data_IF_395979657765
#
_entry.id   IF_395979657765
#
_cell.length_a   1.000
_cell.length_b   1.000
_cell.length_c   1.000
_cell.angle_alpha   90.00
_cell.angle_beta   90.00
_cell.angle_gamma   90.00
#
_symmetry.space_group_name_H-M   'P 1'
#
loop_
_entity.id
_entity.type
_entity.pdbx_description
1 polymer ?
#
# COMPACT_ATOMS: atom_id res chain seq x y z
N UNK A 1 -11.41 -7.54 36.16
CA UNK A 1 -9.55 -6.85 36.18
C UNK A 1 -8.91 -7.69 35.24
N UNK A 2 -8.98 -7.58 34.13
CA UNK A 2 -7.59 -7.69 33.11
C UNK A 2 -7.32 -6.76 32.16
N UNK A 3 -7.25 -5.47 32.45
CA UNK A 3 -7.20 -4.12 31.60
C UNK A 3 -5.36 -4.30 31.26
N UNK A 4 -4.49 -5.24 31.89
CA UNK A 4 -3.06 -5.15 32.02
C UNK A 4 -2.11 -6.06 30.85
N UNK A 5 -2.70 -6.69 29.84
CA UNK A 5 -1.43 -7.52 29.19
C UNK A 5 -1.59 -7.56 27.86
N UNK A 6 -2.37 -6.89 27.03
CA UNK A 6 -2.34 -6.37 25.62
C UNK A 6 -1.10 -5.67 25.27
N UNK A 7 -0.73 -4.40 25.87
CA UNK A 7 0.08 -3.68 25.90
C UNK A 7 1.16 -4.03 26.26
N UNK A 8 1.46 -5.14 26.45
CA UNK A 8 2.97 -5.78 27.25
C UNK A 8 3.56 -6.29 25.75
N UNK A 9 3.10 -6.57 24.88
CA UNK A 9 4.18 -7.48 24.05
C UNK A 9 4.54 -6.38 22.79
N UNK A 10 4.31 -4.86 22.75
CA UNK A 10 4.62 -4.18 21.81
C UNK A 10 4.99 -2.84 22.59
N UNK A 11 6.10 -3.02 22.10
CA UNK A 11 7.34 -1.68 22.17
C UNK A 11 6.69 -0.24 22.56
N UNK A 12 5.81 -0.08 21.55
CA UNK A 12 4.82 1.43 21.89
C UNK A 12 3.67 1.36 20.85
N UNK A 13 2.26 1.91 21.37
CA UNK A 13 1.20 2.27 20.56
C UNK A 13 1.61 2.18 18.97
N UNK A 14 2.52 2.53 18.57
CA UNK A 14 2.57 2.73 17.05
C UNK A 14 2.40 1.01 16.65
N UNK A 15 3.54 0.17 16.98
CA UNK A 15 3.54 -1.29 16.89
C UNK A 15 1.87 -1.75 16.72
N UNK A 16 1.60 -1.94 17.94
CA UNK A 16 -0.03 -1.95 17.56
C UNK A 16 -0.79 -1.61 16.53
N UNK A 17 -0.75 -0.27 16.04
CA UNK A 17 -1.32 0.48 15.05
C UNK A 17 -0.72 -0.64 13.89
N UNK A 18 0.52 -1.01 13.69
CA UNK A 18 1.21 -1.41 12.61
C UNK A 18 0.31 -2.42 12.41
N UNK A 19 0.97 -3.59 13.67
CA UNK A 19 -0.11 -5.10 12.99
C UNK A 19 -1.20 -4.73 13.07
N UNK A 20 -1.85 -4.20 13.42
CA UNK A 20 -3.50 -4.09 13.12
C UNK A 20 -4.01 -3.71 11.58
N UNK A 21 -2.83 -2.18 11.20
CA UNK A 21 -2.98 -2.19 9.80
C UNK A 21 -2.65 -3.36 9.06
N UNK A 22 -1.19 -4.26 9.20
CA UNK A 22 -1.11 -5.35 8.68
C UNK A 22 -1.84 -6.31 8.25
N UNK A 23 -2.70 -6.47 9.43
CA UNK A 23 -3.67 -7.48 9.10
C UNK A 23 -4.80 -7.44 8.76
N UNK A 24 -4.90 -6.26 8.63
CA UNK A 24 -6.23 -5.86 7.80
C UNK A 24 -5.82 -5.69 6.44
N UNK A 25 -4.62 -5.20 6.21
CA UNK A 25 -4.15 -5.54 4.73
C UNK A 25 -3.85 -6.44 4.10
N UNK A 26 -3.27 -7.53 4.85
CA UNK A 26 -2.66 -9.01 4.82
C UNK A 26 -4.44 -9.66 4.41
N UNK A 27 -5.59 -9.56 4.84
CA UNK A 27 -6.93 -9.65 5.03
C UNK A 27 -7.25 -9.16 3.63
N UNK A 28 -7.17 -8.07 3.04
CA UNK A 28 -7.80 -7.18 2.15
C UNK A 28 -6.74 -8.11 0.67
N UNK A 29 -5.57 -8.45 0.51
CA UNK A 29 -4.86 -8.85 -0.47
C UNK A 29 -5.55 -10.60 -0.60
N UNK A 30 -6.00 -11.07 0.31
CA UNK A 30 -6.82 -12.53 0.29
C UNK A 30 -7.67 -12.31 -0.78
N UNK A 31 -8.42 -11.13 -0.84
CA UNK A 31 -10.14 -10.76 -1.25
C UNK A 31 -9.70 -10.26 -2.58
N UNK A 32 -8.68 -9.77 -2.54
CA UNK A 32 -7.90 -9.22 -4.04
C UNK A 32 -7.67 -10.23 -5.28
N UNK A 33 -6.73 -11.25 -4.51
CA UNK A 33 -6.24 -12.57 -5.64
C UNK A 33 -7.33 -13.15 -5.67
N UNK A 34 -8.31 -13.44 -5.02
CA UNK A 34 -9.78 -14.25 -5.50
C UNK A 34 -10.27 -14.06 -7.08
N UNK A 35 -10.24 -13.44 -7.75
CA UNK A 35 -9.89 -13.10 -9.40
C UNK A 35 -9.01 -12.84 -10.28
N UNK A 36 -8.23 -14.24 -10.64
CA UNK A 36 -6.98 -13.56 -11.38
C UNK A 36 -7.72 -13.05 -12.72
N UNK A 37 -6.82 -11.61 -12.43
CA UNK A 37 -7.06 -10.91 -13.57
C UNK A 37 -5.41 -11.07 -14.10
N UNK A 38 -5.55 -11.29 -15.77
CA UNK A 38 -4.38 -11.40 -16.60
C UNK A 38 -3.67 -9.93 -17.28
N UNK A 39 -4.40 -8.60 -17.15
CA UNK A 39 -3.52 -6.95 -16.98
C UNK A 39 -2.83 -6.63 -15.83
N UNK A 40 -1.35 -6.61 -16.25
CA UNK A 40 -0.88 -6.15 -15.15
C UNK A 40 -1.57 -4.63 -14.41
N UNK A 41 -2.13 -3.67 -15.76
CA UNK A 41 -2.57 -2.13 -15.08
C UNK A 41 -3.65 -2.69 -14.48
N UNK A 42 -4.85 -3.09 -14.60
CA UNK A 42 -6.14 -3.83 -14.53
C UNK A 42 -6.33 -4.79 -12.79
N UNK A 43 -4.80 -5.11 -12.72
CA UNK A 43 -4.55 -6.01 -10.84
C UNK A 43 -3.87 -4.95 -10.32
N UNK A 44 -2.65 -3.78 -10.86
CA UNK A 44 -2.14 -2.93 -10.18
C UNK A 44 -3.21 -1.88 -9.39
N UNK A 45 -4.19 -1.52 -10.48
CA UNK A 45 -5.30 -0.31 -9.75
C UNK A 45 -6.85 -1.31 -8.98
N UNK A 46 -6.34 -2.70 -9.18
CA UNK A 46 -7.48 -3.60 -7.97
C UNK A 46 -7.01 -3.17 -6.76
N UNK A 47 -5.67 -3.64 -6.45
CA UNK A 47 -4.62 -3.87 -5.36
C UNK A 47 -4.53 -1.73 -4.85
N UNK A 48 -4.63 -1.07 -5.97
CA UNK A 48 -4.28 0.08 -5.35
C UNK A 48 -5.66 0.98 -4.30
N UNK A 49 -6.39 0.31 -5.60
CA UNK A 49 -7.87 0.93 -4.78
C UNK A 49 -8.33 0.53 -3.49
N UNK A 50 -7.80 -0.93 -3.50
CA UNK A 50 -8.22 -1.48 -1.40
C UNK A 50 -7.73 -1.10 -0.90
N UNK A 51 -6.22 -0.64 -1.33
CA UNK A 51 -5.16 -0.28 0.08
C UNK A 51 -5.61 1.32 0.18
N UNK A 52 -5.25 1.65 -1.28
CA UNK A 52 -5.83 2.96 -0.99
C UNK A 52 -7.25 3.70 -0.56
N UNK A 53 -8.35 2.78 -0.53
CA UNK A 53 -9.17 2.34 0.35
C UNK A 53 -9.56 2.80 1.91
N UNK A 54 -9.03 1.62 2.15
CA UNK A 54 -8.62 1.32 3.57
C UNK A 54 -7.49 2.97 3.85
N UNK A 55 -6.46 3.64 3.68
CA UNK A 55 -5.41 4.57 3.86
C UNK A 55 -6.51 5.69 3.63
N UNK A 56 -7.29 5.68 2.96
CA UNK A 56 -8.51 7.28 2.69
C UNK A 56 -9.30 7.09 3.84
N UNK A 57 -9.97 5.68 4.62
CA UNK A 57 -11.34 5.95 5.42
C UNK A 57 -10.17 5.94 6.71
N UNK A 58 -8.98 6.08 7.14
CA UNK A 58 -8.46 5.76 8.34
C UNK A 58 -6.93 7.22 8.34
N UNK A 59 -7.47 8.53 7.64
CA UNK A 59 -6.47 9.41 7.36
C UNK A 59 -5.74 9.79 8.75
N UNK A 60 -6.18 10.08 9.42
CA UNK A 60 -5.26 10.17 10.45
C UNK A 60 -4.23 9.40 11.20
N UNK A 61 -4.35 8.22 11.03
CA UNK A 61 -3.68 6.82 11.34
C UNK A 61 -2.86 6.29 10.12
N UNK A 62 -3.63 6.58 9.36
CA UNK A 62 -2.27 6.55 7.98
C UNK A 62 -1.07 7.14 7.82
N UNK A 63 -1.77 8.48 7.79
CA UNK A 63 -0.58 9.14 8.59
C UNK A 63 0.23 9.51 9.22
N UNK A 64 0.24 8.67 11.02
CA UNK A 64 0.91 8.69 12.03
C UNK A 64 1.81 7.62 11.40
N UNK A 65 1.35 6.47 10.53
CA UNK A 65 2.10 5.41 10.22
C UNK A 65 3.47 5.56 9.14
N UNK A 66 2.81 6.22 8.27
CA UNK A 66 3.72 6.49 6.61
C UNK A 66 4.32 7.27 7.45
N UNK A 67 4.15 8.20 8.40
CA UNK A 67 5.57 9.03 8.79
C UNK A 67 6.67 8.25 9.42
N UNK A 68 6.72 6.75 10.15
CA UNK A 68 7.36 6.24 10.63
C UNK A 68 7.81 5.03 9.78
N UNK A 69 7.23 5.13 8.85
CA UNK A 69 7.75 4.20 7.67
C UNK A 69 8.46 4.83 6.78
N UNK A 70 8.53 6.12 6.00
CA UNK A 70 9.47 6.74 5.85
C UNK A 70 10.83 7.16 5.94
N UNK A 71 10.71 6.33 7.73
CA UNK A 71 12.14 6.85 8.11
C UNK A 71 13.00 5.27 8.04
N UNK A 72 12.10 4.47 7.80
CA UNK A 72 12.50 2.99 8.00
C UNK A 72 12.47 2.52 6.54
N UNK A 73 12.83 2.63 5.49
CA UNK A 73 13.84 2.55 4.19
C UNK A 73 13.89 1.18 4.03
N UNK A 74 14.32 0.55 4.54
CA UNK A 74 14.95 -0.91 4.09
C UNK A 74 13.80 -2.25 5.15
N UNK A 75 13.02 -1.67 5.74
CA UNK A 75 12.03 -2.69 6.42
C UNK A 75 11.06 -2.40 5.32
N UNK A 76 10.71 -1.63 4.17
CA UNK A 76 10.07 -0.73 3.44
C UNK A 76 10.53 -1.77 1.93
N UNK A 77 11.51 -1.47 1.68
CA UNK A 77 12.09 -2.52 0.81
C UNK A 77 12.14 -4.00 0.52
N UNK A 78 12.69 -4.47 1.63
CA UNK A 78 12.19 -6.00 2.23
C UNK A 78 10.65 -6.50 2.34
N UNK A 79 9.77 -6.01 2.54
CA UNK A 79 8.38 -6.03 2.55
C UNK A 79 7.96 -5.82 0.78
N UNK A 80 8.30 -4.91 0.16
CA UNK A 80 8.46 -5.04 -1.24
C UNK A 80 9.15 -6.19 -2.38
N UNK A 81 10.25 -7.04 -1.91
CA UNK A 81 10.83 -7.61 -2.20
C UNK A 81 9.83 -8.80 -2.00
N UNK A 82 9.44 -8.83 -0.53
CA UNK A 82 8.99 -10.28 -0.28
C UNK A 82 7.17 -10.50 -1.50
N UNK A 83 6.74 -9.22 -1.05
CA UNK A 83 5.52 -9.19 -1.74
C UNK A 83 5.54 -9.89 -3.67
N UNK A 84 6.49 -9.73 -4.35
CA UNK A 84 7.17 -9.90 -5.55
C UNK A 84 7.88 -10.92 -6.14
N UNK A 85 8.42 -11.52 -4.52
CA UNK A 85 9.29 -12.72 -5.16
C UNK A 85 8.76 -14.00 -5.09
N UNK A 86 7.16 -13.62 -5.04
CA UNK A 86 6.34 -14.98 -6.05
C UNK A 86 5.33 -14.41 -6.68
N UNK A 87 5.77 -13.09 -7.25
CA UNK A 87 4.26 -12.89 -8.85
C UNK A 87 5.03 -13.52 -9.98
N UNK A 88 4.01 -14.10 -10.71
CA UNK A 88 4.76 -14.62 -11.87
C UNK A 88 4.09 -13.51 -13.14
N UNK A 89 4.67 -12.35 -13.06
CA UNK A 89 4.80 -11.26 -13.74
C UNK A 89 5.60 -11.63 -15.14
N UNK A 90 4.68 -10.63 -16.05
CA UNK A 90 5.34 -10.51 -16.98
C UNK A 90 6.83 -9.74 -17.11
N UNK A 91 7.79 -10.26 -17.70
CA UNK A 91 9.35 -9.45 -17.81
C UNK A 91 9.50 -7.85 -17.82
N UNK A 92 8.60 -7.59 -18.82
CA UNK A 92 8.22 -6.07 -19.18
C UNK A 92 7.67 -5.67 -18.01
N UNK A 93 6.85 -6.29 -17.07
CA UNK A 93 6.40 -6.03 -15.69
C UNK A 93 7.02 -5.81 -14.74
N UNK A 94 7.82 -6.76 -14.89
CA UNK A 94 8.84 -7.15 -13.95
C UNK A 94 10.20 -6.00 -13.63
N UNK A 95 10.05 -5.63 -14.76
CA UNK A 95 11.48 -4.02 -14.83
C UNK A 95 11.05 -3.29 -14.67
N UNK A 96 9.61 -3.10 -14.39
CA UNK A 96 9.17 -1.49 -14.06
C UNK A 96 8.51 -1.82 -12.73
N UNK A 97 8.90 -3.02 -12.05
CA UNK A 97 8.53 -2.56 -10.53
C UNK A 97 8.83 -1.87 -9.78
N UNK A 98 10.35 -1.61 -9.30
CA UNK A 98 11.05 -0.31 -8.61
C UNK A 98 10.35 1.24 -9.06
N UNK A 99 9.90 1.43 -9.70
CA UNK A 99 9.29 2.79 -10.38
C UNK A 99 7.73 2.94 -9.81
N UNK A 100 7.19 1.61 -10.20
CA UNK A 100 5.40 1.19 -9.57
C UNK A 100 5.25 1.68 -8.59
N UNK A 101 6.33 1.11 -7.88
CA UNK A 101 6.07 0.93 -6.21
C UNK A 101 6.37 2.58 -5.67
N UNK A 102 7.46 3.35 -6.27
CA UNK A 102 7.78 4.36 -6.31
C UNK A 102 6.72 5.41 -6.01
N UNK A 103 6.16 5.66 -7.59
CA UNK A 103 4.99 5.99 -7.85
C UNK A 103 3.59 5.64 -6.75
N UNK A 104 3.35 4.18 -6.67
CA UNK A 104 2.48 4.14 -5.69
C UNK A 104 2.23 4.57 -4.13
N UNK A 105 3.54 4.84 -3.85
CA UNK A 105 4.11 5.39 -2.14
C UNK A 105 4.06 6.69 -2.15
N UNK A 106 4.29 7.30 -3.30
CA UNK A 106 4.82 8.90 -3.45
C UNK A 106 3.27 9.36 -3.88
N UNK A 107 2.76 8.75 -4.33
CA UNK A 107 1.23 9.37 -4.67
C UNK A 107 0.38 9.59 -3.57
N UNK A 108 0.36 8.15 -2.76
CA UNK A 108 -0.32 7.91 -1.59
C UNK A 108 -0.43 8.92 -0.51
N UNK A 109 1.19 9.48 -0.31
CA UNK A 109 1.61 10.09 1.25
C UNK A 109 1.31 12.04 0.14
N UNK A 110 1.31 11.93 -0.83
CA UNK A 110 1.25 13.28 -1.66
C UNK A 110 -0.25 13.39 -1.41
N UNK A 111 -1.60 13.03 -1.51
CA UNK A 111 -2.80 13.28 -1.51
C UNK A 111 -3.15 12.68 -0.28
N UNK A 112 -2.51 11.98 0.91
CA UNK A 112 -3.01 12.05 2.26
C UNK A 112 -2.26 12.99 2.82
N UNK A 113 -1.12 13.80 2.28
CA UNK A 113 -0.79 15.45 3.15
C UNK A 113 -1.39 16.75 2.55
N UNK A 114 -2.54 16.47 2.13
CA UNK A 114 -3.79 17.46 1.87
C UNK A 114 -4.71 17.82 2.84
N UNK A 115 -5.16 18.80 3.19
CA UNK A 115 -6.34 19.12 4.39
C UNK A 115 -6.96 18.65 3.56
N UNK A 116 -7.71 18.22 2.76
CA UNK A 116 -8.58 17.65 2.54
C UNK A 116 -8.43 16.67 1.29
N UNK A 117 -7.54 15.31 1.89
CA UNK A 117 -7.24 14.08 0.70
C UNK A 117 -8.86 13.40 0.42
N UNK A 118 -8.32 13.32 -0.82
CA UNK A 118 -9.37 12.15 -1.92
C UNK A 118 -9.10 11.29 -2.32
N UNK A 119 -9.67 10.05 -2.31
CA UNK A 119 -9.27 9.05 -2.52
C UNK A 119 -9.35 8.00 -4.24
N UNK A 120 -10.87 9.37 -4.56
CA UNK A 120 -10.94 9.45 -6.06
C UNK A 120 -9.68 10.55 -6.89
N UNK A 121 -9.25 11.58 -6.61
CA UNK A 121 -8.20 12.03 -6.64
C UNK A 121 -6.75 11.50 -7.14
N UNK A 122 -6.30 10.65 -5.67
CA UNK A 122 -5.72 10.09 -5.44
C UNK A 122 -5.14 8.75 -6.80
N UNK A 123 -6.55 8.18 -6.91
CA UNK A 123 -6.31 6.72 -7.95
C UNK A 123 -6.15 7.22 -9.30
N UNK A 124 -6.91 8.63 -9.61
CA UNK A 124 -6.82 9.52 -10.93
C UNK A 124 -5.41 9.42 -10.89
N UNK A 125 -4.46 9.74 -10.43
CA UNK A 125 -3.05 10.66 -10.45
C UNK A 125 -2.29 9.30 -10.86
N UNK A 126 -3.08 8.23 -9.71
CA UNK A 126 -2.01 6.86 -9.89
C UNK A 126 -2.21 6.26 -10.97
N UNK A 127 -3.45 5.95 -12.17
CA UNK A 127 -3.83 5.59 -12.90
C UNK A 127 -3.10 5.85 -14.44
N UNK A 128 -2.69 7.42 -14.33
CA UNK A 128 -1.82 8.01 -15.36
C UNK A 128 -0.74 7.54 -15.15
N UNK A 129 -0.37 7.58 -13.97
CA UNK A 129 1.19 7.37 -13.55
C UNK A 129 1.62 5.77 -13.97
N UNK A 130 0.88 4.91 -13.99
CA UNK A 130 0.77 3.51 -13.88
C UNK A 130 0.47 3.31 -15.71
N UNK A 131 -0.23 3.91 -16.22
CA UNK A 131 -0.26 3.85 -17.74
C UNK A 131 0.53 3.79 -18.42
N UNK A 132 1.66 5.30 -17.91
CA UNK A 132 2.96 5.88 -18.76
C UNK A 132 3.67 5.11 -17.98
N UNK A 133 4.08 4.38 -17.21
CA UNK A 133 5.38 4.11 -16.69
C UNK A 133 4.63 2.13 -17.87
N UNK A 134 3.67 1.53 -18.07
CA UNK A 134 3.37 0.69 -18.60
C UNK A 134 3.40 0.69 -20.07
N UNK A 135 3.79 1.76 -20.56
CA UNK A 135 3.51 2.15 -22.14
C UNK A 135 1.98 2.03 -22.65
N UNK A 136 0.61 2.01 -21.57
CA UNK A 136 -0.42 1.72 -22.23
C UNK A 136 -0.97 3.43 -22.72
N UNK A 137 -1.59 3.51 -24.03
CA UNK A 137 -2.17 4.23 -24.39
C UNK A 137 -3.93 4.65 -23.94
#
# INVERSE_FOLDING_TARGET
>A
MADGTVFSHFENKLAILREGMLNQLTQLAQQGLANPVNDAMEMGMQFATTYYGYYFSNVNLSRALLKEVIWDMDYYQSYNDAVFANSNLPVNVAEKMPLIMDCYFMTLITHLSKPEPTLKAALKELEGKYRTILNIG
#
